data_IF_134142850352
#
_entry.id   IF_134142850352
#
_cell.length_a   1.000
_cell.length_b   1.000
_cell.length_c   1.000
_cell.angle_alpha   90.00
_cell.angle_beta   90.00
_cell.angle_gamma   90.00
#
_symmetry.space_group_name_H-M   'P 1'
#
loop_
_entity.id
_entity.type
_entity.pdbx_description
1 polymer ?
#
# COMPACT_ATOMS: atom_id res chain seq x y z
N UNK A 1 8.41 105.12 7.66
CA UNK A 1 8.68 103.57 6.83
C UNK A 1 8.95 102.23 7.03
N UNK A 2 7.66 101.75 7.17
CA UNK A 2 7.33 101.11 6.23
C UNK A 2 7.04 99.22 6.55
N UNK A 3 5.74 99.16 7.48
CA UNK A 3 4.36 98.01 7.24
C UNK A 3 5.12 96.64 6.99
N UNK A 4 4.27 95.85 8.02
CA UNK A 4 2.40 95.12 8.06
C UNK A 4 2.82 93.95 8.53
N UNK A 5 1.99 93.44 9.28
CA UNK A 5 0.19 93.06 9.23
C UNK A 5 -0.26 92.46 10.08
N UNK A 6 -1.56 93.04 10.10
CA UNK A 6 -3.24 92.36 11.12
C UNK A 6 -3.00 90.53 11.01
N UNK A 7 -4.16 90.20 11.63
CA UNK A 7 -5.04 90.28 13.34
C UNK A 7 -6.25 89.46 12.78
N UNK A 8 -6.17 88.77 14.20
CA UNK A 8 -7.41 88.25 13.72
C UNK A 8 -8.43 88.16 15.21
N UNK A 9 -9.58 88.53 15.45
CA UNK A 9 -10.42 87.79 17.22
C UNK A 9 -11.99 87.65 16.80
N UNK A 10 -12.02 87.28 18.09
CA UNK A 10 -12.89 86.17 19.01
C UNK A 10 -14.40 85.93 18.59
N UNK A 11 -15.04 85.10 18.15
CA UNK A 11 -15.60 84.48 19.97
C UNK A 11 -17.10 83.57 19.12
N UNK A 12 -17.54 82.61 19.69
CA UNK A 12 -18.09 81.92 21.04
C UNK A 12 -19.87 81.38 20.54
N UNK A 13 -20.15 80.39 21.13
CA UNK A 13 -21.44 79.63 21.34
C UNK A 13 -22.19 79.37 20.86
N UNK A 14 -22.33 77.83 20.03
CA UNK A 14 -23.48 76.64 20.23
C UNK A 14 -25.06 76.96 20.14
N UNK A 15 -25.05 76.03 18.97
CA UNK A 15 -25.75 74.84 19.50
C UNK A 15 -26.78 74.09 17.83
N UNK A 16 -26.79 72.66 17.44
CA UNK A 16 -27.78 72.04 17.47
C UNK A 16 -28.04 70.91 17.96
N UNK A 17 -28.97 70.02 17.85
CA UNK A 17 -29.27 68.56 18.23
C UNK A 17 -29.76 67.94 17.02
N UNK A 18 -29.49 66.45 17.17
CA UNK A 18 -29.72 64.88 16.63
C UNK A 18 -30.51 65.24 14.96
N UNK A 19 -29.59 64.23 13.89
CA UNK A 19 -30.51 63.72 13.35
C UNK A 19 -29.85 61.73 13.64
N UNK A 20 -30.85 60.67 13.12
CA UNK A 20 -30.30 59.52 13.50
C UNK A 20 -29.44 58.84 12.20
N UNK A 21 -28.59 58.33 12.56
CA UNK A 21 -27.66 57.31 11.52
C UNK A 21 -27.85 55.76 11.67
N UNK A 22 -28.74 55.22 11.04
CA UNK A 22 -28.84 53.61 11.03
C UNK A 22 -27.88 53.19 11.27
N UNK A 23 -27.88 52.22 12.14
CA UNK A 23 -26.74 50.95 12.26
C UNK A 23 -26.82 50.32 11.47
N UNK A 24 -25.95 50.02 10.10
CA UNK A 24 -25.80 48.55 9.19
C UNK A 24 -25.01 47.56 10.32
N UNK A 25 -25.56 46.61 10.48
CA UNK A 25 -25.11 45.12 10.76
C UNK A 25 -23.97 45.09 10.04
N UNK A 26 -22.91 44.23 10.30
CA UNK A 26 -22.07 44.23 9.24
C UNK A 26 -21.90 42.44 9.64
N UNK A 27 -22.86 42.31 8.66
CA UNK A 27 -22.60 40.01 8.76
C UNK A 27 -21.60 40.22 7.63
N UNK A 28 -19.87 40.40 8.02
CA UNK A 28 -18.56 39.91 7.20
C UNK A 28 -18.91 38.45 7.78
N UNK A 29 -19.77 37.03 6.26
CA UNK A 29 -19.20 36.23 6.69
C UNK A 29 -17.46 35.95 6.64
N UNK A 30 -16.90 35.47 7.49
CA UNK A 30 -15.79 35.30 7.44
C UNK A 30 -15.38 34.03 5.99
N UNK A 31 -14.46 34.58 5.32
CA UNK A 31 -13.30 34.00 4.12
C UNK A 31 -13.53 32.44 4.64
N UNK A 32 -13.60 31.54 6.03
CA UNK A 32 -13.43 30.56 6.26
C UNK A 32 -14.92 30.01 6.30
N UNK A 33 -16.07 31.40 6.93
CA UNK A 33 -17.44 30.40 6.88
C UNK A 33 -17.99 30.47 5.75
N UNK A 34 -17.65 31.01 4.47
CA UNK A 34 -17.85 30.87 3.04
C UNK A 34 -17.36 29.80 2.21
N UNK A 35 -16.02 29.27 3.17
CA UNK A 35 -15.13 28.31 2.82
C UNK A 35 -16.05 27.18 3.13
N UNK A 36 -16.54 27.09 4.63
CA UNK A 36 -17.36 26.13 4.77
C UNK A 36 -18.52 25.48 4.17
N UNK A 37 -19.04 26.88 4.26
CA UNK A 37 -20.87 26.86 3.20
C UNK A 37 -20.26 26.47 2.10
N UNK A 38 -19.45 26.77 1.40
CA UNK A 38 -18.79 26.34 -0.11
C UNK A 38 -18.68 24.48 0.10
N UNK A 39 -17.95 24.32 0.80
CA UNK A 39 -17.71 22.71 1.40
C UNK A 39 -18.28 22.20 1.39
N UNK A 40 -19.86 22.60 2.07
CA UNK A 40 -21.05 21.98 2.79
C UNK A 40 -21.89 21.68 1.14
N UNK A 41 -21.69 22.98 -0.13
CA UNK A 41 -22.85 22.84 -1.03
C UNK A 41 -22.17 22.41 -2.02
N UNK A 42 -20.90 21.72 -2.08
CA UNK A 42 -20.25 20.90 -3.21
C UNK A 42 -20.57 19.62 -3.05
N UNK A 43 -21.46 19.19 -1.73
CA UNK A 43 -21.60 17.66 -1.57
C UNK A 43 -23.12 17.33 -1.50
N UNK A 44 -23.96 18.17 -1.64
CA UNK A 44 -25.06 18.53 -1.37
C UNK A 44 -26.21 18.30 -2.54
N UNK A 45 -25.43 18.57 -3.97
CA UNK A 45 -25.75 18.96 -5.25
C UNK A 45 -26.85 17.80 -5.48
N UNK A 46 -27.99 17.64 -5.04
CA UNK A 46 -29.24 16.94 -6.16
C UNK A 46 -29.23 17.34 -7.41
N UNK A 47 -28.42 15.73 -8.16
CA UNK A 47 -28.58 15.91 -9.64
C UNK A 47 -27.67 15.70 -10.69
N UNK A 48 -26.09 15.21 -9.74
CA UNK A 48 -25.12 14.14 -10.50
C UNK A 48 -25.15 12.70 -9.87
N UNK A 49 -24.62 11.68 -10.32
CA UNK A 49 -24.85 10.40 -10.22
C UNK A 49 -23.74 9.90 -9.00
N UNK A 50 -23.83 9.47 -8.23
CA UNK A 50 -23.19 8.85 -6.67
C UNK A 50 -22.72 10.04 -5.84
N UNK A 51 -23.35 10.28 -4.90
CA UNK A 51 -23.30 10.73 -3.36
C UNK A 51 -22.11 10.59 -2.77
N UNK A 52 -21.45 11.52 -1.68
CA UNK A 52 -20.39 10.61 -0.77
C UNK A 52 -20.60 9.55 -0.15
N UNK A 53 -22.02 9.79 0.30
CA UNK A 53 -22.72 8.23 1.30
C UNK A 53 -22.01 7.15 0.50
N UNK A 54 -21.86 7.43 -1.03
CA UNK A 54 -22.06 5.44 -1.57
C UNK A 54 -20.79 5.41 -1.32
N UNK A 55 -19.79 6.34 -1.06
CA UNK A 55 -18.05 6.15 -0.72
C UNK A 55 -17.93 5.80 0.54
N UNK A 56 -18.97 6.38 1.78
CA UNK A 56 -18.81 6.08 3.06
C UNK A 56 -19.43 4.21 3.04
N UNK A 57 -20.26 3.71 2.02
CA UNK A 57 -21.11 2.28 2.47
C UNK A 57 -19.91 1.54 2.35
N UNK A 58 -20.58 0.67 3.40
CA UNK A 58 -19.65 -0.92 3.33
C UNK A 58 -20.02 -2.03 2.71
N UNK A 59 -19.02 -2.68 2.14
CA UNK A 59 -19.37 -3.79 1.34
C UNK A 59 -20.70 -4.58 1.66
N UNK A 60 -21.12 -4.87 3.04
CA UNK A 60 -22.11 -5.60 3.36
C UNK A 60 -23.40 -5.10 3.70
N UNK A 61 -23.41 -3.77 4.16
CA UNK A 61 -24.77 -3.31 3.94
C UNK A 61 -25.17 -2.58 5.40
N UNK A 62 -23.95 -2.52 6.71
CA UNK A 62 -24.19 -1.56 7.44
C UNK A 62 -22.54 -1.20 8.08
N UNK A 63 -22.72 0.25 7.81
CA UNK A 63 -21.36 0.96 8.53
C UNK A 63 -21.35 0.18 9.78
N UNK A 64 -19.75 -0.48 9.72
CA UNK A 64 -19.33 -0.85 10.80
C UNK A 64 -18.91 0.61 12.20
N UNK A 65 -19.81 0.12 13.37
CA UNK A 65 -19.34 1.45 14.36
C UNK A 65 -17.90 0.93 14.97
N UNK A 66 -17.25 1.62 15.00
CA UNK A 66 -15.44 1.42 15.25
C UNK A 66 -15.13 2.66 16.78
N UNK A 67 -13.85 2.25 16.90
CA UNK A 67 -13.47 3.21 18.25
C UNK A 67 -11.80 2.82 17.44
N UNK A 68 -11.01 4.03 17.76
CA UNK A 68 -9.23 4.42 17.86
C UNK A 68 -8.92 3.71 18.57
N UNK A 69 -7.87 3.38 19.08
CA UNK A 69 -7.04 2.87 19.73
C UNK A 69 -5.38 3.17 19.68
N UNK A 70 -4.39 2.37 20.37
CA UNK A 70 -3.03 2.89 19.91
C UNK A 70 -2.56 2.76 18.48
N UNK A 71 -2.03 3.68 18.31
CA UNK A 71 -0.43 4.28 17.22
C UNK A 71 0.37 2.74 17.04
N UNK A 72 -0.12 2.29 15.63
CA UNK A 72 0.59 1.00 15.49
C UNK A 72 2.02 1.22 14.00
N UNK A 73 1.66 2.40 13.50
CA UNK A 73 2.78 2.55 12.66
C UNK A 73 2.22 4.25 12.33
N UNK A 74 3.65 4.82 12.07
CA UNK A 74 3.67 6.27 11.37
C UNK A 74 4.30 6.58 10.24
N UNK A 75 3.50 6.67 9.23
CA UNK A 75 4.30 7.10 7.74
C UNK A 75 4.10 8.54 7.29
N UNK A 76 4.58 9.28 6.22
CA UNK A 76 5.53 10.21 6.18
C UNK A 76 3.81 11.35 5.78
N UNK A 77 2.82 10.66 5.39
CA UNK A 77 1.49 10.84 5.14
C UNK A 77 0.50 10.25 5.57
N UNK A 78 0.60 9.09 6.65
CA UNK A 78 -0.35 8.69 6.86
C UNK A 78 -0.53 7.97 8.51
N UNK A 79 -1.01 8.24 9.63
CA UNK A 79 -0.73 7.54 10.69
C UNK A 79 -1.65 6.21 10.62
N UNK A 80 -1.17 4.63 11.16
CA UNK A 80 -1.98 3.78 11.46
C UNK A 80 -2.15 3.49 12.89
N UNK A 81 -3.68 3.64 13.27
CA UNK A 81 -4.06 2.78 14.44
C UNK A 81 -4.87 1.75 14.52
N UNK A 82 -4.41 1.27 15.56
CA UNK A 82 -5.09 -0.35 16.07
C UNK A 82 -6.46 0.24 16.41
N UNK A 83 -7.35 -0.90 16.05
CA UNK A 83 -9.07 -0.26 16.65
C UNK A 83 -9.88 -1.14 16.93
N UNK A 84 -10.94 -1.06 17.07
CA UNK A 84 -12.18 -2.55 17.49
C UNK A 84 -13.55 -1.85 16.73
N UNK A 85 -13.43 -2.91 15.90
CA UNK A 85 -15.32 -2.72 15.93
C UNK A 85 -15.94 -2.87 16.40
N UNK A 86 -16.85 -2.48 16.95
CA UNK A 86 -17.90 -2.47 18.00
C UNK A 86 -18.97 -3.24 18.13
N UNK A 87 -19.23 -3.48 16.90
CA UNK A 87 -20.41 -4.35 16.28
C UNK A 87 -20.15 -6.27 17.14
N UNK A 88 -18.92 -6.46 16.55
CA UNK A 88 -18.49 -7.55 16.44
C UNK A 88 -17.03 -8.09 17.44
N UNK A 89 -16.59 -6.81 17.99
CA UNK A 89 -15.41 -6.81 19.58
C UNK A 89 -13.97 -7.33 18.32
N UNK A 90 -14.25 -7.62 17.12
CA UNK A 90 -12.79 -7.70 16.21
C UNK A 90 -11.81 -6.24 16.37
N UNK A 91 -10.74 -6.87 16.33
CA UNK A 91 -9.84 -5.30 16.20
C UNK A 91 -9.80 -5.44 14.50
N UNK A 92 -9.48 -3.96 14.03
CA UNK A 92 -9.69 -3.00 12.88
C UNK A 92 -7.81 -2.64 12.83
N UNK A 93 -7.55 -2.34 11.76
CA UNK A 93 -6.76 -0.82 11.46
C UNK A 93 -7.26 0.35 10.63
N UNK A 94 -6.95 1.10 11.78
CA UNK A 94 -7.61 2.66 10.83
C UNK A 94 -6.36 3.00 10.14
N UNK A 95 -6.18 3.47 9.29
CA UNK A 95 -5.24 3.97 8.27
C UNK A 95 -5.80 5.38 8.21
N UNK A 96 -5.18 6.62 9.16
CA UNK A 96 -5.65 8.04 9.15
C UNK A 96 -5.13 9.07 8.47
N UNK A 97 -5.15 9.95 7.27
CA UNK A 97 -4.84 10.37 6.86
C UNK A 97 -5.40 12.37 7.06
N UNK A 98 -4.29 13.49 6.96
CA UNK A 98 -4.47 14.39 7.33
C UNK A 98 -4.56 15.39 6.18
N UNK A 99 -5.83 16.04 5.81
CA UNK A 99 -5.53 16.54 4.61
C UNK A 99 -5.33 18.25 4.21
N UNK A 100 -4.66 18.43 3.34
CA UNK A 100 -4.17 19.87 3.48
C UNK A 100 -4.82 20.76 3.68
N UNK A 101 -4.55 22.12 3.67
CA UNK A 101 -5.56 23.16 4.48
C UNK A 101 -6.72 23.88 2.83
N UNK A 102 -5.73 23.67 1.67
CA UNK A 102 -6.51 23.95 0.52
C UNK A 102 -7.73 23.29 -0.05
N UNK A 103 -8.97 24.27 -0.28
CA UNK A 103 -9.74 23.61 -0.83
C UNK A 103 -9.89 23.21 -2.17
N UNK A 104 -9.15 23.39 -2.98
CA UNK A 104 -9.34 23.04 -4.93
C UNK A 104 -8.26 21.77 -4.84
N UNK A 105 -7.34 21.84 -4.01
CA UNK A 105 -6.47 20.49 -3.68
C UNK A 105 -6.99 19.69 -3.19
N UNK A 106 -7.93 19.44 -2.25
CA UNK A 106 -8.76 18.47 -1.65
C UNK A 106 -9.67 18.29 -2.74
N UNK A 107 -10.29 19.22 -3.03
CA UNK A 107 -11.56 18.31 -4.48
C UNK A 107 -10.99 17.69 -5.53
N UNK A 108 -9.75 17.75 -6.00
CA UNK A 108 -9.04 16.96 -7.15
C UNK A 108 -8.17 15.73 -6.01
N UNK A 109 -7.72 16.23 -5.22
CA UNK A 109 -7.14 14.74 -4.35
C UNK A 109 -8.20 13.95 -3.65
N UNK A 110 -9.20 14.51 -3.59
CA UNK A 110 -10.71 13.80 -2.84
C UNK A 110 -11.22 12.92 -4.33
N UNK A 111 -11.49 13.41 -5.25
CA UNK A 111 -11.85 12.75 -6.63
C UNK A 111 -11.22 11.50 -6.72
N UNK A 112 -9.73 11.67 -6.68
CA UNK A 112 -8.88 10.55 -7.14
C UNK A 112 -9.04 9.52 -6.47
N UNK A 113 -8.80 9.89 -4.90
CA UNK A 113 -9.09 9.16 -3.36
C UNK A 113 -10.10 8.37 -3.65
N UNK A 114 -11.39 9.24 -3.85
CA UNK A 114 -12.99 8.23 -4.36
C UNK A 114 -12.74 7.18 -5.12
N UNK A 115 -12.29 6.79 -6.51
CA UNK A 115 -11.74 6.25 -7.33
C UNK A 115 -10.74 5.09 -6.99
N UNK A 116 -10.14 5.38 -6.10
CA UNK A 116 -9.14 4.48 -5.01
C UNK A 116 -9.70 3.85 -4.14
N UNK A 117 -10.74 4.10 -3.71
CA UNK A 117 -11.78 3.86 -2.16
C UNK A 117 -12.57 2.77 -2.84
N UNK A 118 -13.19 3.21 -4.05
CA UNK A 118 -14.18 2.06 -4.98
C UNK A 118 -13.11 1.05 -5.52
N UNK A 119 -12.29 0.98 -6.01
CA UNK A 119 -11.63 0.09 -6.27
C UNK A 119 -11.28 -1.44 -5.16
N UNK A 120 -11.04 -0.14 -4.08
CA UNK A 120 -10.12 -1.14 -2.73
C UNK A 120 -11.41 -1.76 -2.10
N UNK A 121 -12.80 -1.31 -2.42
CA UNK A 121 -13.90 -2.11 -2.09
C UNK A 121 -14.58 -3.06 -2.61
N UNK A 122 -13.77 -3.12 -4.12
CA UNK A 122 -14.11 -4.36 -5.11
C UNK A 122 -12.67 -5.51 -4.98
N UNK A 123 -12.12 -5.43 -4.06
CA UNK A 123 -11.21 -6.50 -3.86
C UNK A 123 -11.64 -7.38 -2.60
N UNK A 124 -11.32 -8.90 -2.77
CA UNK A 124 -11.89 -9.93 -1.69
C UNK A 124 -10.53 -10.85 -1.88
N UNK A 125 -9.32 -10.98 -0.83
CA UNK A 125 -8.52 -12.14 -1.73
C UNK A 125 -7.93 -12.65 0.10
N UNK A 126 -7.73 -13.44 0.32
CA UNK A 126 -6.85 -13.71 1.33
C UNK A 126 -5.53 -13.53 1.78
N UNK A 127 -4.69 -13.04 0.44
CA UNK A 127 -3.59 -12.78 0.25
C UNK A 127 -3.39 -11.19 0.03
N UNK A 128 -4.73 -10.52 0.89
CA UNK A 128 -4.79 -8.82 0.03
C UNK A 128 -5.54 -8.61 1.67
N UNK A 129 -5.18 -7.54 2.26
CA UNK A 129 -5.74 -6.71 3.15
C UNK A 129 -7.09 -6.34 2.98
N UNK A 130 -7.80 -6.87 3.74
CA UNK A 130 -9.12 -6.79 3.25
C UNK A 130 -9.75 -5.26 3.59
N UNK A 131 -10.59 -4.42 2.74
CA UNK A 131 -11.34 -3.06 2.92
C UNK A 131 -12.25 -3.26 3.49
N UNK A 132 -12.64 -2.78 4.77
CA UNK A 132 -14.13 -2.48 5.53
C UNK A 132 -14.98 -1.31 5.15
N UNK A 133 -14.56 0.11 5.45
CA UNK A 133 -15.18 1.21 5.03
C UNK A 133 -14.26 1.99 4.89
N UNK A 134 -14.73 3.38 4.41
CA UNK A 134 -14.12 5.32 4.52
C UNK A 134 -14.59 5.99 5.53
N UNK A 135 -14.23 6.67 6.07
CA UNK A 135 -15.23 7.74 7.41
C UNK A 135 -14.32 8.50 7.21
N UNK A 136 -15.68 9.96 6.52
CA UNK A 136 -14.51 11.22 7.24
C UNK A 136 -15.41 12.17 7.76
N UNK A 137 -14.51 13.01 8.65
CA UNK A 137 -14.79 13.88 9.49
C UNK A 137 -15.87 14.88 8.81
N UNK A 138 -16.99 15.56 9.65
CA UNK A 138 -17.70 16.44 9.46
C UNK A 138 -17.29 17.94 8.84
N UNK A 139 -15.16 18.27 9.47
CA UNK A 139 -15.49 19.47 8.98
C UNK A 139 -14.28 18.86 7.83
N UNK A 140 -14.76 17.70 7.12
CA UNK A 140 -13.81 16.95 5.99
C UNK A 140 -12.41 17.53 5.91
N UNK A 141 -11.59 17.26 6.94
CA UNK A 141 -9.72 17.50 6.86
C UNK A 141 -9.13 16.41 7.53
N UNK A 142 -9.76 15.10 8.02
CA UNK A 142 -8.99 14.01 8.35
C UNK A 142 -10.14 12.72 7.45
N UNK A 143 -9.37 11.85 7.12
CA UNK A 143 -9.88 10.32 6.38
C UNK A 143 -9.99 9.66 7.16
N UNK A 144 -10.65 8.62 7.29
CA UNK A 144 -10.20 7.58 8.29
C UNK A 144 -10.58 5.71 7.42
N UNK A 145 -9.68 5.20 6.80
CA UNK A 145 -9.43 3.86 6.23
C UNK A 145 -9.72 2.75 7.12
N UNK A 146 -10.96 2.08 6.85
CA UNK A 146 -10.93 0.76 7.90
C UNK A 146 -10.47 0.08 7.44
N UNK A 147 -9.61 -0.79 7.71
CA UNK A 147 -9.03 -1.99 6.79
C UNK A 147 -9.20 -3.57 8.27
N UNK A 148 -9.32 -4.45 7.90
CA UNK A 148 -8.73 -5.72 8.03
C UNK A 148 -7.03 -5.24 9.22
N UNK A 149 -7.13 -5.80 10.69
CA UNK A 149 -5.94 -5.83 11.33
C UNK A 149 -5.11 -7.38 11.44
N UNK A 150 -4.35 -7.33 10.47
CA UNK A 150 -3.04 -8.31 10.73
C UNK A 150 -2.60 -8.64 11.73
N UNK A 151 -2.42 -9.49 12.62
CA UNK A 151 -2.12 -9.41 13.93
C UNK A 151 -0.27 -9.85 14.37
N UNK A 152 0.22 -10.39 13.37
CA UNK A 152 1.50 -10.69 13.05
C UNK A 152 2.27 -9.77 12.86
N UNK A 153 1.41 -8.90 12.15
CA UNK A 153 2.61 -7.31 11.84
C UNK A 153 3.59 -7.34 10.46
N UNK A 154 4.03 -6.60 10.04
CA UNK A 154 4.85 -6.50 8.96
C UNK A 154 6.46 -7.54 8.71
N UNK A 155 5.93 -8.05 7.57
CA UNK A 155 7.34 -9.30 7.17
C UNK A 155 8.72 -8.22 7.54
N UNK A 156 8.76 -6.83 7.26
CA UNK A 156 9.79 -6.40 7.54
C UNK A 156 10.25 -6.45 9.15
N UNK A 157 9.39 -6.07 9.95
CA UNK A 157 9.75 -6.99 11.19
C UNK A 157 10.17 -7.60 11.54
N UNK A 158 9.82 -8.93 11.25
CA UNK A 158 9.99 -10.53 11.05
C UNK A 158 11.24 -10.37 10.50
N UNK A 159 12.07 -9.83 9.83
CA UNK A 159 13.35 -9.86 8.86
C UNK A 159 14.46 -9.06 9.57
N UNK A 160 13.84 -7.94 10.04
CA UNK A 160 14.67 -7.21 11.42
C UNK A 160 14.97 -7.80 12.65
N UNK A 161 14.19 -8.74 13.02
CA UNK A 161 14.20 -10.06 14.24
C UNK A 161 14.93 -11.08 14.14
N UNK A 162 14.87 -11.93 13.16
CA UNK A 162 15.13 -12.88 12.96
C UNK A 162 16.00 -13.05 11.66
N UNK A 163 16.84 -11.94 10.82
CA UNK A 163 16.93 -12.28 9.56
C UNK A 163 16.56 -12.77 8.67
N UNK A 164 17.54 -13.46 7.52
CA UNK A 164 17.15 -14.17 6.31
C UNK A 164 16.21 -14.95 6.79
N UNK A 165 14.81 -15.46 5.67
CA UNK A 165 13.93 -16.66 6.09
C UNK A 165 14.67 -18.33 5.22
N UNK A 166 14.28 -19.52 5.47
CA UNK A 166 14.79 -20.36 5.19
C UNK A 166 14.10 -20.74 3.51
N UNK A 167 14.13 -21.05 2.56
CA UNK A 167 13.38 -21.60 1.23
C UNK A 167 12.27 -22.28 1.23
N UNK A 168 11.88 -22.79 2.51
CA UNK A 168 10.81 -23.53 2.88
C UNK A 168 9.67 -22.61 2.83
N UNK A 169 10.13 -21.35 3.92
CA UNK A 169 9.21 -20.14 4.05
C UNK A 169 9.17 -19.33 2.63
N UNK A 170 10.32 -19.17 2.11
CA UNK A 170 10.14 -17.95 1.12
C UNK A 170 9.49 -19.02 0.14
N UNK A 171 9.40 -20.21 -0.51
CA UNK A 171 8.24 -21.13 -1.16
C UNK A 171 6.94 -20.68 -0.80
N UNK A 172 6.28 -20.91 0.61
CA UNK A 172 5.08 -20.69 0.87
C UNK A 172 4.53 -19.68 1.03
N UNK A 173 5.64 -18.09 1.13
CA UNK A 173 5.31 -16.61 1.34
C UNK A 173 5.09 -16.44 0.19
N UNK A 174 6.40 -16.62 -1.07
CA UNK A 174 6.50 -16.03 -2.41
C UNK A 174 5.54 -16.96 -3.05
N UNK A 175 4.24 -17.46 -2.91
CA UNK A 175 3.56 -18.11 -3.50
C UNK A 175 1.93 -17.55 -3.01
N UNK A 176 2.00 -17.22 -2.16
CA UNK A 176 0.98 -16.62 -1.38
C UNK A 176 0.73 -14.89 -2.14
N UNK A 177 2.07 -14.36 -2.03
CA UNK A 177 2.39 -13.21 -2.77
C UNK A 177 1.99 -13.30 -3.97
N UNK A 178 2.42 -13.70 -5.14
CA UNK A 178 2.10 -13.93 -6.33
C UNK A 178 0.12 -14.34 -6.22
N UNK A 179 -0.03 -15.06 -5.38
CA UNK A 179 -1.56 -15.25 -5.84
C UNK A 179 -2.62 -14.11 -5.17
N UNK A 180 -2.12 -13.40 -4.38
CA UNK A 180 -2.62 -11.58 -4.22
C UNK A 180 -1.86 -11.17 -5.19
N UNK A 181 -0.67 -11.04 -6.17
CA UNK A 181 -0.86 -9.74 -6.98
C UNK A 181 -1.10 -10.30 -7.98
N UNK A 182 -1.00 -11.54 -9.00
CA UNK A 182 -2.27 -11.82 -9.73
C UNK A 182 -3.46 -11.79 -9.72
N UNK A 183 -4.09 -12.04 -8.27
CA UNK A 183 -5.28 -11.24 -8.31
C UNK A 183 -5.61 -9.88 -8.49
N UNK A 184 -4.82 -9.14 -7.97
CA UNK A 184 -4.35 -7.15 -8.15
C UNK A 184 -4.73 -7.23 -9.49
N UNK A 185 -3.72 -7.80 -10.17
CA UNK A 185 -3.55 -7.91 -11.58
C UNK A 185 -4.39 -7.96 -12.34
N UNK A 186 -5.29 -8.77 -12.33
CA UNK A 186 -6.82 -9.28 -12.90
C UNK A 186 -8.11 -8.40 -12.65
N UNK A 187 -7.41 -7.72 -11.45
CA UNK A 187 -8.15 -6.59 -11.05
C UNK A 187 -8.32 -4.91 -11.55
N UNK A 188 -6.77 -4.92 -12.36
CA UNK A 188 -6.19 -3.73 -12.92
C UNK A 188 -5.78 -2.67 -11.89
N UNK A 189 -5.65 -3.86 -11.15
CA UNK A 189 -4.66 -2.37 -10.01
C UNK A 189 -3.14 -3.10 -9.45
N UNK A 190 -2.33 -2.02 -9.67
CA UNK A 190 -0.80 -2.10 -9.91
C UNK A 190 -0.38 -1.82 -8.16
N UNK A 191 0.14 -2.76 -7.41
CA UNK A 191 0.39 -1.92 -6.18
C UNK A 191 1.33 -1.05 -6.17
N UNK A 192 2.47 -0.40 -6.71
CA UNK A 192 3.68 -0.22 -7.14
C UNK A 192 4.63 0.33 -6.28
N UNK A 193 4.25 -0.32 -5.03
CA UNK A 193 5.35 -0.13 -3.74
C UNK A 193 5.30 -1.41 -2.78
N UNK A 194 5.54 -2.88 -3.85
CA UNK A 194 5.77 -4.41 -3.24
C UNK A 194 7.46 -4.26 -2.75
N UNK A 195 6.71 -4.18 -1.40
CA UNK A 195 8.39 -4.40 -0.21
C UNK A 195 7.84 -5.42 1.08
N UNK A 196 9.28 -5.60 2.08
CA UNK A 196 8.93 -6.37 3.30
C UNK A 196 8.09 -5.36 4.16
N UNK A 197 7.77 -4.12 4.40
CA UNK A 197 7.29 -3.34 4.71
C UNK A 197 5.68 -3.24 4.47
N UNK A 198 5.12 -3.56 3.39
CA UNK A 198 3.62 -3.50 2.87
C UNK A 198 3.35 -5.00 2.37
N UNK A 199 4.04 -5.82 3.10
CA UNK A 199 3.36 -7.32 3.18
C UNK A 199 3.24 -7.30 5.13
N UNK A 200 1.99 -7.96 5.55
CA UNK A 200 2.06 -8.16 6.77
C UNK A 200 1.38 -9.92 6.83
N UNK A 201 2.06 -10.19 8.02
CA UNK A 201 1.75 -11.90 8.31
C UNK A 201 0.93 -12.18 9.38
N UNK A 202 -0.42 -12.72 9.33
CA UNK A 202 -1.42 -13.17 10.53
C UNK A 202 -0.65 -13.95 11.25
N UNK A 203 -1.23 -14.65 12.59
CA UNK A 203 -0.57 -15.29 13.49
C UNK A 203 -0.61 -17.00 12.72
N UNK A 204 -1.34 -17.48 12.02
CA UNK A 204 -1.93 -18.20 11.02
C UNK A 204 -0.69 -18.63 10.11
N UNK A 205 0.23 -17.78 9.96
CA UNK A 205 1.19 -17.79 8.58
C UNK A 205 0.94 -17.54 7.43
N UNK A 206 -0.41 -17.22 6.83
CA UNK A 206 -0.95 -16.33 6.24
C UNK A 206 0.05 -15.09 5.65
N UNK A 207 0.17 -14.53 4.57
CA UNK A 207 0.99 -13.59 3.96
C UNK A 207 -0.50 -12.53 3.47
N UNK A 208 -0.40 -11.12 3.56
CA UNK A 208 -1.56 -10.31 3.28
C UNK A 208 -0.74 -9.27 2.83
N UNK A 209 -0.55 -8.71 0.97
CA UNK A 209 -0.50 -7.51 0.88
C UNK A 209 -1.11 -6.48 1.19
N UNK A 210 -0.57 -5.07 1.66
CA UNK A 210 -1.28 -4.17 2.24
C UNK A 210 -0.47 -2.86 1.56
N UNK A 211 -1.09 -1.67 1.68
CA UNK A 211 -0.87 -0.56 1.00
C UNK A 211 -1.07 -0.62 -0.58
N UNK A 212 -1.58 -1.35 -1.04
CA UNK A 212 -2.02 -0.93 -2.63
C UNK A 212 -2.69 -0.27 -2.88
N UNK A 213 -2.87 0.67 -4.21
CA UNK A 213 -3.78 1.62 -4.55
C UNK A 213 -3.47 3.29 -4.49
N UNK A 214 -2.54 3.38 -2.91
CA UNK A 214 -2.82 4.70 -2.90
C UNK A 214 -1.54 5.20 -3.16
N UNK A 215 -0.90 4.83 -4.48
CA UNK A 215 0.01 5.53 -5.52
C UNK A 215 -0.25 6.39 -6.42
N UNK A 216 -1.26 6.68 -6.56
CA UNK A 216 -1.78 7.04 -7.89
C UNK A 216 -1.53 8.52 -7.81
N UNK A 217 -1.68 9.24 -6.38
CA UNK A 217 -1.20 10.72 -5.81
C UNK A 217 0.37 10.96 -6.65
N UNK A 218 0.83 10.24 -7.71
CA UNK A 218 2.28 10.79 -8.29
C UNK A 218 2.31 11.27 -9.96
N UNK A 219 1.04 11.27 -10.48
CA UNK A 219 0.87 11.24 -12.00
C UNK A 219 0.07 12.84 -12.32
N UNK A 220 -0.55 13.30 -11.34
CA UNK A 220 -0.86 15.01 -11.45
C UNK A 220 -0.06 15.65 -11.08
N UNK A 221 0.45 15.68 -10.54
CA UNK A 221 1.78 16.73 -10.07
C UNK A 221 3.15 17.21 -11.00
N UNK A 222 2.85 16.81 -12.36
CA UNK A 222 3.29 17.26 -13.28
C UNK A 222 3.58 19.28 -12.92
N UNK A 223 4.79 19.71 -12.15
CA UNK A 223 5.67 20.77 -12.61
C UNK A 223 6.39 21.09 -11.11
N UNK A 224 6.10 20.30 -10.00
CA UNK A 224 7.44 20.70 -9.21
C UNK A 224 8.24 19.90 -8.37
N UNK A 225 9.02 19.01 -9.14
CA UNK A 225 9.83 18.46 -8.57
C UNK A 225 10.91 19.35 -7.94
N UNK A 226 10.26 19.03 -6.25
CA UNK A 226 11.40 19.40 -4.76
C UNK A 226 11.05 18.42 -3.77
N UNK A 227 11.82 17.77 -3.62
CA UNK A 227 12.18 17.21 -1.99
C UNK A 227 11.29 15.81 -1.46
N UNK A 228 11.02 14.84 -2.69
CA UNK A 228 10.76 13.58 -2.42
C UNK A 228 10.49 12.73 -3.53
N UNK A 229 11.70 11.80 -3.72
CA UNK A 229 11.32 11.04 -4.59
C UNK A 229 10.39 10.02 -4.05
N UNK A 230 9.00 9.65 -3.92
CA UNK A 230 8.51 8.81 -2.94
C UNK A 230 8.53 7.66 -3.64
N UNK A 231 8.29 6.58 -2.87
CA UNK A 231 8.76 4.69 -3.38
C UNK A 231 10.22 4.66 -2.31
N UNK A 232 10.36 3.03 -2.90
CA UNK A 232 11.02 2.63 -2.01
C UNK A 232 12.77 2.31 -2.78
N UNK A 233 13.68 2.84 -3.48
CA UNK A 233 13.81 3.06 -4.59
C UNK A 233 15.07 1.60 -4.60
N UNK A 234 15.36 1.12 -3.82
CA UNK A 234 15.78 -0.03 -3.81
C UNK A 234 15.20 -1.45 -4.34
N UNK A 235 13.43 -1.28 -4.37
CA UNK A 235 12.63 -2.72 -5.27
C UNK A 235 11.99 -1.76 -6.27
N UNK A 236 12.47 -0.55 -6.27
CA UNK A 236 11.69 -0.04 -7.68
C UNK A 236 12.66 -0.84 -9.47
N UNK A 237 11.58 -0.74 -10.30
CA UNK A 237 11.89 -1.53 -11.50
C UNK A 237 12.80 -0.41 -12.32
N UNK A 238 13.85 -0.63 -13.22
CA UNK A 238 14.44 0.26 -14.35
C UNK A 238 13.61 0.83 -14.77
N UNK A 239 12.46 1.08 -15.51
CA UNK A 239 11.46 1.53 -16.17
C UNK A 239 10.82 2.56 -15.66
N UNK A 240 10.78 2.30 -14.34
CA UNK A 240 9.95 3.22 -13.06
C UNK A 240 11.20 4.27 -13.10
N UNK A 241 12.20 4.01 -12.58
CA UNK A 241 13.44 4.91 -12.27
C UNK A 241 13.70 5.90 -13.61
N UNK A 242 13.31 4.91 -14.69
CA UNK A 242 13.46 6.01 -16.15
C UNK A 242 12.50 6.68 -16.63
N UNK A 243 11.28 6.73 -15.50
CA UNK A 243 9.85 7.34 -16.37
C UNK A 243 9.03 7.01 -17.79
N UNK A 244 9.44 5.50 -17.65
CA UNK A 244 9.20 4.96 -19.04
C UNK A 244 7.44 4.38 -19.12
N UNK A 245 6.94 4.48 -17.82
CA UNK A 245 5.60 4.48 -17.36
C UNK A 245 6.21 3.36 -16.26
N UNK A 246 4.71 3.06 -15.69
CA UNK A 246 3.94 2.32 -14.74
C UNK A 246 3.39 1.43 -15.28
N UNK A 247 3.92 -0.36 -15.07
CA UNK A 247 3.29 -1.65 -15.70
C UNK A 247 2.82 -2.49 -14.42
N UNK A 248 2.38 -3.41 -14.74
CA UNK A 248 2.34 -4.87 -14.13
C UNK A 248 3.80 -5.59 -13.84
N UNK A 249 4.10 -5.43 -14.65
CA UNK A 249 5.77 -5.61 -14.70
C UNK A 249 6.88 -5.47 -13.63
N UNK A 250 6.69 -3.88 -13.22
CA UNK A 250 6.87 -3.35 -12.32
C UNK A 250 6.72 -3.92 -10.60
N UNK A 251 5.31 -4.24 -10.57
CA UNK A 251 5.51 -4.99 -9.48
C UNK A 251 6.16 -6.62 -9.54
N UNK A 252 6.15 -7.38 -10.78
CA UNK A 252 6.73 -8.66 -10.61
C UNK A 252 8.53 -8.31 -10.88
N UNK A 253 9.24 -7.57 -11.03
CA UNK A 253 10.35 -7.30 -10.77
C UNK A 253 10.42 -6.47 -9.06
N UNK A 254 9.70 -6.08 -8.28
CA UNK A 254 9.58 -5.39 -6.97
C UNK A 254 9.52 -6.75 -6.25
N UNK A 255 8.53 -8.02 -6.80
CA UNK A 255 8.26 -9.11 -6.52
C UNK A 255 10.01 -10.45 -6.09
N UNK A 256 10.38 -9.67 -7.33
CA UNK A 256 12.04 -10.23 -7.42
C UNK A 256 12.78 -9.95 -6.16
N UNK A 257 13.08 -8.27 -5.71
CA UNK A 257 13.17 -7.58 -5.48
C UNK A 257 13.08 -7.94 -4.03
N UNK A 258 11.83 -8.44 -3.59
CA UNK A 258 11.00 -9.18 -2.48
C UNK A 258 11.92 -10.44 -1.89
N UNK A 259 11.69 -10.85 -2.67
CA UNK A 259 12.63 -12.62 -2.50
C UNK A 259 13.91 -12.35 -2.10
N UNK A 260 14.73 -11.49 -3.09
CA UNK A 260 16.01 -11.14 -2.38
C UNK A 260 16.37 -10.44 -0.89
N UNK A 261 15.15 -9.67 -0.52
CA UNK A 261 14.96 -9.39 0.87
C UNK A 261 14.72 -10.26 1.61
N UNK A 262 14.02 -10.83 1.66
CA UNK A 262 13.57 -12.05 2.29
C UNK A 262 14.58 -13.18 2.69
N UNK A 263 15.11 -13.79 1.56
CA UNK A 263 16.44 -14.68 1.20
C UNK A 263 17.44 -13.98 2.25
N UNK A 264 17.62 -12.63 2.33
CA UNK A 264 19.05 -12.29 2.75
C UNK A 264 18.44 -11.42 4.13
N UNK A 265 17.26 -10.99 4.59
CA UNK A 265 16.87 -10.59 5.59
C UNK A 265 17.49 -9.22 5.41
N UNK A 266 17.98 -8.59 4.31
CA UNK A 266 18.84 -7.09 4.12
C UNK A 266 17.86 -6.19 2.92
N UNK A 267 17.58 -5.32 2.85
CA UNK A 267 17.06 -4.39 1.93
C UNK A 267 18.11 -5.18 -0.08
N UNK A 268 17.40 -5.10 -1.28
CA UNK A 268 18.36 -5.11 -2.22
C UNK A 268 18.97 -4.21 -2.23
N UNK A 269 20.12 -4.34 -3.35
CA UNK A 269 21.43 -3.12 -3.05
C UNK A 269 22.04 -2.81 -2.04
N UNK A 270 21.41 -3.22 -0.66
CA UNK A 270 22.37 -2.87 0.32
C UNK A 270 23.56 -3.19 0.17
N UNK A 271 24.58 -4.41 0.02
CA UNK A 271 25.73 -4.54 -0.70
C UNK A 271 26.79 -3.84 -1.34
N UNK A 272 25.82 -2.58 -2.07
CA UNK A 272 27.14 -1.58 -3.62
C UNK A 272 26.39 -0.42 -2.04
N UNK A 273 25.45 -0.06 -1.58
CA UNK A 273 25.24 0.83 -1.10
C UNK A 273 24.31 1.58 -0.15
N UNK A 274 24.20 2.09 0.49
CA UNK A 274 22.95 2.84 1.38
C UNK A 274 22.37 3.98 1.10
N UNK A 275 22.93 4.84 -0.14
CA UNK A 275 22.73 5.98 -0.61
C UNK A 275 21.24 5.43 -1.48
N UNK A 276 19.86 5.97 -1.27
CA UNK A 276 19.18 5.59 -2.43
C UNK A 276 19.04 6.49 -3.58
N UNK A 277 19.82 7.89 -3.34
CA UNK A 277 19.94 8.21 -4.67
C UNK A 277 21.17 7.27 -5.63
N UNK A 278 22.59 6.44 -4.62
CA UNK A 278 23.11 5.62 -5.59
C UNK A 278 22.20 4.50 -6.27
N UNK A 279 21.75 4.27 -5.42
CA UNK A 279 20.65 2.84 -5.72
C UNK A 279 20.37 3.57 -7.00
N UNK A 280 18.96 4.49 -7.38
CA UNK A 280 18.20 4.86 -8.72
C UNK A 280 19.62 4.42 -9.94
N UNK A 281 20.89 5.40 -9.50
CA UNK A 281 21.53 5.33 -10.56
C UNK A 281 22.54 3.99 -10.79
N UNK A 282 22.23 2.81 -10.03
CA UNK A 282 22.38 1.68 -10.45
C UNK A 282 21.48 0.99 -11.31
N UNK A 283 20.45 1.12 -10.86
CA UNK A 283 19.10 0.59 -11.41
C UNK A 283 19.15 1.42 -13.04
N UNK A 284 19.35 3.01 -12.82
CA UNK A 284 18.97 3.31 -14.55
C UNK A 284 20.56 3.15 -14.88
N UNK A 285 21.74 3.23 -14.79
CA UNK A 285 22.90 3.62 -15.91
C UNK A 285 23.41 1.92 -15.56
N UNK A 286 23.79 1.61 -14.97
CA UNK A 286 24.21 0.05 -14.85
C UNK A 286 23.47 -1.01 -15.19
N UNK A 287 23.83 -2.41 -15.95
CA UNK A 287 22.94 -3.46 -16.10
C UNK A 287 23.23 -4.21 -15.24
N UNK A 288 24.11 -3.89 -13.82
CA UNK A 288 23.86 -4.63 -12.88
C UNK A 288 22.15 -5.25 -11.76
N UNK A 289 22.59 -6.11 -11.19
CA UNK A 289 21.44 -6.99 -10.39
C UNK A 289 21.72 -6.68 -8.97
N UNK A 290 21.10 -6.38 -8.41
CA UNK A 290 20.89 -6.48 -6.20
C UNK A 290 21.47 -7.93 -6.33
N UNK A 291 22.64 -8.14 -5.65
CA UNK A 291 23.01 -9.13 -5.30
C UNK A 291 22.04 -10.28 -4.87
N UNK A 292 22.11 -11.50 -5.20
CA UNK A 292 21.48 -12.26 -5.21
C UNK A 292 21.80 -13.62 -3.87
N UNK A 293 21.91 -13.61 -3.09
CA UNK A 293 22.07 -14.65 -1.87
C UNK A 293 22.05 -16.03 -2.17
N UNK A 294 23.45 -16.77 -1.55
CA UNK A 294 23.06 -18.02 -1.97
C UNK A 294 22.09 -18.71 -1.39
N UNK A 295 21.48 -19.35 -2.65
CA UNK A 295 20.03 -19.80 -2.42
C UNK A 295 20.25 -21.20 -3.55
N UNK A 296 19.38 -21.78 -3.75
CA UNK A 296 18.83 -23.15 -4.63
C UNK A 296 18.57 -22.34 -6.51
N UNK A 297 19.10 -23.06 -7.33
CA UNK A 297 19.25 -22.60 -8.62
C UNK A 297 18.20 -22.68 -8.61
N UNK A 298 17.16 -23.50 -8.18
CA UNK A 298 15.37 -22.93 -8.65
C UNK A 298 15.04 -21.78 -8.07
N UNK A 299 15.11 -21.32 -6.58
CA UNK A 299 14.77 -19.52 -6.46
C UNK A 299 15.46 -19.05 -7.24
N UNK A 300 17.23 -18.73 -7.16
CA UNK A 300 17.73 -18.23 -7.74
C UNK A 300 17.40 -18.02 -9.81
N UNK A 301 16.73 -18.90 -10.47
CA UNK A 301 16.20 -18.98 -11.65
C UNK A 301 14.98 -18.05 -11.69
N UNK A 302 14.50 -18.27 -10.59
CA UNK A 302 12.54 -17.38 -10.24
C UNK A 302 13.41 -15.90 -9.88
N UNK A 303 14.10 -15.83 -9.22
CA UNK A 303 14.56 -14.20 -9.11
C UNK A 303 15.36 -13.65 -10.39
N UNK A 304 15.70 -14.15 -10.94
CA UNK A 304 16.42 -14.05 -12.43
C UNK A 304 15.12 -13.58 -13.49
N UNK A 305 14.41 -14.37 -13.25
CA UNK A 305 13.20 -14.21 -14.68
C UNK A 305 12.19 -12.81 -13.95
N UNK A 306 12.19 -12.36 -12.82
CA UNK A 306 11.68 -11.53 -12.63
C UNK A 306 12.50 -9.85 -12.39
N UNK A 307 13.62 -10.35 -12.53
CA UNK A 307 14.74 -9.10 -12.51
C UNK A 307 15.51 -8.62 -14.11
N UNK A 308 14.12 -9.46 -15.28
CA UNK A 308 14.72 -9.17 -16.54
C UNK A 308 14.83 -7.61 -16.62
N UNK A 309 15.60 -7.19 -17.20
CA UNK A 309 15.40 -5.33 -17.00
C UNK A 309 14.64 -5.27 -18.55
N UNK A 310 14.41 -6.17 -19.37
CA UNK A 310 13.44 -5.75 -20.24
C UNK A 310 12.05 -6.14 -19.07
N UNK A 311 11.06 -5.39 -19.56
CA UNK A 311 9.45 -5.62 -18.68
C UNK A 311 8.65 -6.22 -19.42
N UNK A 312 8.86 -6.29 -20.82
CA UNK A 312 8.25 -7.69 -21.88
C UNK A 312 8.70 -9.11 -21.67
N UNK A 313 9.82 -8.97 -21.03
CA UNK A 313 10.26 -10.21 -21.11
C UNK A 313 9.73 -11.23 -19.60
N UNK A 314 9.13 -10.05 -18.75
CA UNK A 314 9.41 -10.61 -17.23
C UNK A 314 7.74 -10.60 -17.61
N UNK A 315 7.69 -12.62 -17.31
CA UNK A 315 6.12 -13.04 -16.73
C UNK A 315 5.42 -12.28 -15.97
N UNK A 316 4.15 -12.98 -15.97
CA UNK A 316 2.73 -11.89 -15.11
C UNK A 316 2.90 -13.02 -14.00
N UNK A 317 2.38 -12.80 -12.85
CA UNK A 317 2.50 -12.90 -12.05
C UNK A 317 1.72 -14.62 -11.53
N UNK A 318 0.74 -14.70 -12.98
CA UNK A 318 0.14 -16.18 -12.96
C UNK A 318 0.95 -16.89 -13.77
N UNK A 319 1.84 -16.65 -14.57
CA UNK A 319 2.71 -17.06 -15.31
C UNK A 319 3.76 -17.72 -14.05
N UNK A 320 3.97 -17.03 -13.15
CA UNK A 320 5.19 -17.14 -12.10
C UNK A 320 5.01 -17.88 -10.92
N UNK A 321 3.49 -18.04 -11.22
CA UNK A 321 3.10 -19.68 -10.07
C UNK A 321 3.26 -21.02 -10.28
N UNK A 322 3.50 -20.73 -11.92
CA UNK A 322 3.84 -22.22 -11.99
C UNK A 322 4.81 -22.60 -12.56
N UNK A 323 5.92 -21.82 -11.40
CA UNK A 323 7.56 -22.10 -12.01
C UNK A 323 7.98 -23.14 -10.78
N UNK A 324 8.80 -23.99 -11.02
CA UNK A 324 8.99 -25.29 -10.89
C UNK A 324 9.39 -24.83 -9.34
N UNK A 325 10.01 -23.80 -8.97
CA UNK A 325 10.12 -23.60 -7.38
C UNK A 325 9.01 -23.97 -6.37
N UNK A 326 7.49 -23.40 -7.10
CA UNK A 326 6.41 -23.54 -6.44
C UNK A 326 5.71 -24.80 -6.31
N UNK A 327 6.31 -25.62 -7.33
CA UNK A 327 5.97 -27.10 -7.81
C UNK A 327 6.53 -28.28 -6.41
N UNK A 328 5.75 -29.01 -6.08
CA UNK A 328 5.80 -29.74 -5.15
C UNK A 328 7.09 -30.94 -5.67
N UNK A 329 8.25 -31.11 -5.07
CA UNK A 329 8.95 -31.97 -5.39
C UNK A 329 7.84 -33.36 -5.30
N UNK A 330 6.99 -34.01 -5.99
CA UNK A 330 6.62 -35.56 -5.96
C UNK A 330 7.86 -36.18 -5.60
N UNK A 331 7.55 -36.67 -4.12
CA UNK A 331 8.59 -37.62 -3.66
C UNK A 331 8.61 -39.31 -4.13
N UNK A 332 9.84 -39.25 -5.50
CA UNK A 332 10.51 -40.35 -5.61
C UNK A 332 10.42 -41.31 -4.87
N UNK A 333 9.20 -41.45 -4.14
CA UNK A 333 8.96 -42.83 -3.55
C UNK A 333 9.86 -44.11 -3.99
N UNK A 334 11.00 -44.07 -3.64
CA UNK A 334 12.06 -45.20 -3.42
C UNK A 334 11.25 -46.59 -4.22
N UNK A 335 10.30 -46.83 -5.43
CA UNK A 335 10.46 -48.37 -6.00
C UNK A 335 11.61 -48.95 -6.06
N UNK A 336 12.59 -49.27 -4.99
CA UNK A 336 13.65 -49.91 -4.71
C UNK A 336 12.41 -51.39 -4.66
N UNK A 337 11.91 -52.00 -5.80
CA UNK A 337 11.67 -53.29 -5.79
C UNK A 337 12.58 -54.57 -5.32
N UNK A 338 12.21 -54.86 -4.13
CA UNK A 338 12.88 -55.76 -3.60
C UNK A 338 12.52 -56.97 -4.45
N UNK A 339 13.47 -57.74 -5.25
CA UNK A 339 12.74 -58.68 -5.44
C UNK A 339 12.58 -60.14 -4.58
N UNK A 340 11.76 -61.15 -4.62
CA UNK A 340 11.23 -62.01 -3.78
C UNK A 340 11.76 -62.86 -4.43
N UNK A 341 12.96 -63.67 -4.24
CA UNK A 341 13.05 -65.28 -4.61
C UNK A 341 12.23 -66.16 -4.08
N UNK A 342 11.62 -66.26 -5.00
CA UNK A 342 10.59 -67.48 -5.03
C UNK A 342 11.62 -68.44 -4.68
N UNK A 343 10.77 -69.73 -3.39
CA UNK A 343 11.40 -70.93 -3.44
C UNK A 343 10.54 -71.97 -4.00
N UNK A 344 10.93 -72.45 -4.91
CA UNK A 344 10.43 -73.80 -5.43
C UNK A 344 10.49 -75.06 -4.54
N UNK A 345 9.32 -75.43 -3.81
CA UNK A 345 9.54 -76.49 -3.45
C UNK A 345 9.71 -77.46 -4.25
N UNK A 346 10.64 -78.46 -4.60
CA UNK A 346 10.76 -79.86 -4.95
C UNK A 346 10.06 -80.80 -4.07
N UNK A 347 9.31 -81.46 -4.35
CA UNK A 347 9.01 -82.66 -3.87
C UNK A 347 9.12 -83.84 -4.68
N UNK A 348 10.38 -84.51 -3.91
CA UNK A 348 10.97 -86.00 -4.38
C UNK A 348 11.26 -87.18 -3.09
N UNK A 349 10.26 -88.11 -2.91
CA UNK A 349 10.17 -89.02 -1.92
C UNK A 349 11.17 -90.01 -2.01
N UNK A 350 11.61 -90.39 -1.29
CA UNK A 350 12.02 -91.87 -0.29
C UNK A 350 12.34 -92.11 0.54
N UNK A 351 11.42 -92.61 1.33
CA UNK A 351 11.34 -94.27 1.86
C UNK A 351 12.24 -94.80 2.92
N UNK A 352 11.97 -95.41 4.01
CA UNK A 352 12.65 -96.10 4.97
C UNK A 352 13.25 -96.02 6.03
N UNK A 353 13.44 -96.07 7.28
CA UNK A 353 13.37 -97.53 8.18
C UNK A 353 12.98 -97.41 9.25
N UNK A 354 12.03 -98.59 9.57
CA UNK A 354 12.05 -98.99 11.04
C UNK A 354 13.64 -98.92 12.09
N UNK A 355 13.43 -98.59 13.16
CA UNK A 355 13.38 -99.19 14.33
C UNK A 355 14.08 -98.51 15.03
#
# INVERSE_FOLDING_TARGET
>A
MGSSCCSTKSAVEVSPNKVRTLKRSNTGNSVADMAKMKRSQLFYSEGSESTFADVSSSRMGKMIKWRRGDLIGEGAYAKVYQGMNLDTGELIAIKHLETTEDIKKIEKEYLNLKKEILLLKMLDHPNIVRYYQTDLSEDMDELDIILEYVSGGSLQKILQKYGGLSEEIIKHYGQQLLEGLAYLHENFVIHRDLKSANVLIASTGQVKLSDFGSSRQFEELGTKVSKSLKGSPYWMAPEIVMREGHSYSADIWSYGCLLIEIASGRPPWSDFTRDAKEVLRLISLSHSLPTIPKVSQSLQDLILKCLNRDPQLRPSARELLRHDFFRAIEDETVTSTIPVKSEQRSLQKESLILD
#
